data_IF_990749747263
#
_entry.id   IF_990749747263
#
_cell.length_a   1.000
_cell.length_b   1.000
_cell.length_c   1.000
_cell.angle_alpha   90.00
_cell.angle_beta   90.00
_cell.angle_gamma   90.00
#
_symmetry.space_group_name_H-M   'P 1'
#
loop_
_entity.id
_entity.type
_entity.pdbx_description
1 polymer ?
#
# COMPACT_ATOMS: atom_id res chain seq x y z
N UNK A 1 12.32 -1.44 -13.15
CA UNK A 1 10.59 -1.03 -12.83
C UNK A 1 10.75 -1.90 -11.50
N UNK A 2 10.18 -2.04 -10.38
CA UNK A 2 10.10 -2.49 -9.06
C UNK A 2 8.58 -3.51 -9.16
N UNK A 3 8.46 -4.25 -8.53
CA UNK A 3 6.79 -4.96 -8.83
C UNK A 3 6.37 -4.51 -7.09
N UNK A 4 5.53 -3.38 -6.99
CA UNK A 4 4.97 -3.48 -5.57
C UNK A 4 3.78 -4.25 -5.59
N UNK A 5 4.18 -4.86 -4.15
CA UNK A 5 3.28 -6.05 -3.53
C UNK A 5 1.83 -5.58 -3.07
N UNK A 6 2.40 -5.25 -2.00
CA UNK A 6 1.42 -5.10 -0.75
C UNK A 6 2.03 -3.96 0.21
N UNK A 7 1.07 -2.99 0.92
CA UNK A 7 1.95 -2.48 2.15
C UNK A 7 1.06 -3.23 3.25
N UNK A 8 2.10 -3.08 4.42
CA UNK A 8 1.95 -3.80 5.99
C UNK A 8 1.53 -2.26 6.69
N UNK A 9 0.57 -2.28 7.58
CA UNK A 9 0.27 -1.27 8.50
C UNK A 9 -0.10 -1.08 10.11
N UNK A 10 0.17 -0.51 11.05
CA UNK A 10 -0.02 -0.57 12.39
C UNK A 10 -0.44 0.78 12.83
N UNK A 11 -1.79 0.53 12.92
CA UNK A 11 -2.81 2.33 12.87
C UNK A 11 -3.61 1.65 13.72
N UNK A 12 -3.58 2.84 15.21
CA UNK A 12 -4.54 2.87 15.82
C UNK A 12 -5.78 3.68 15.69
N UNK A 13 -6.89 3.72 15.18
CA UNK A 13 -8.27 4.27 15.33
C UNK A 13 -8.86 4.72 16.90
N UNK A 14 -9.10 6.37 16.84
CA UNK A 14 -9.94 6.44 17.62
C UNK A 14 -11.57 6.01 17.40
N UNK A 15 -12.60 5.87 18.49
CA UNK A 15 -14.18 5.62 18.00
C UNK A 15 -14.67 6.53 17.00
N UNK A 16 -15.40 6.17 16.15
CA UNK A 16 -15.79 7.12 15.23
C UNK A 16 -14.75 7.24 13.86
N UNK A 17 -13.85 7.01 13.83
CA UNK A 17 -12.76 7.75 13.34
C UNK A 17 -12.55 6.53 11.85
N UNK A 18 -12.24 7.38 10.73
CA UNK A 18 -12.45 6.42 9.30
C UNK A 18 -11.55 7.21 8.04
N UNK A 19 -10.57 6.27 8.45
CA UNK A 19 -9.04 6.83 7.29
C UNK A 19 -8.94 5.67 6.13
N UNK A 20 -8.23 6.19 4.86
CA UNK A 20 -8.01 5.17 3.81
C UNK A 20 -6.62 5.58 3.39
N UNK A 21 -6.13 4.80 2.53
CA UNK A 21 -4.28 4.59 2.03
C UNK A 21 -4.87 4.54 0.73
N UNK A 22 -4.20 5.66 0.14
CA UNK A 22 -3.85 5.71 -1.32
C UNK A 22 -2.38 5.06 -1.66
N UNK A 23 -2.16 4.48 -2.84
CA UNK A 23 -1.20 4.43 -3.23
C UNK A 23 -0.91 4.95 -4.56
N UNK A 24 0.12 6.07 -4.63
CA UNK A 24 0.71 7.39 -5.55
C UNK A 24 1.60 6.63 -6.19
N UNK A 25 1.91 5.75 -7.44
CA UNK A 25 2.52 5.36 -8.11
C UNK A 25 3.17 6.31 -9.36
N UNK A 26 4.51 6.71 -9.73
CA UNK A 26 4.91 6.94 -10.82
C UNK A 26 5.36 6.42 -11.84
N UNK A 27 5.16 6.62 -12.94
CA UNK A 27 6.04 5.41 -14.26
C UNK A 27 5.56 4.05 -13.95
N UNK A 28 4.04 3.74 -14.56
CA UNK A 28 2.72 4.71 -15.03
C UNK A 28 2.45 5.71 -13.54
N UNK A 29 1.87 6.67 -14.04
CA UNK A 29 1.21 7.31 -12.93
C UNK A 29 -0.12 7.11 -13.06
N UNK A 30 -0.58 6.94 -11.48
CA UNK A 30 -1.69 6.11 -11.31
C UNK A 30 -2.47 6.35 -9.85
N UNK A 31 -3.34 6.78 -9.39
CA UNK A 31 -3.66 7.13 -7.92
C UNK A 31 -4.86 6.71 -7.10
N UNK A 32 -4.51 5.29 -6.83
CA UNK A 32 -5.88 4.76 -6.21
C UNK A 32 -6.17 3.96 -4.98
N UNK A 33 -7.50 3.63 -4.45
CA UNK A 33 -7.54 3.43 -3.35
C UNK A 33 -6.88 2.05 -3.03
N UNK A 34 -6.30 1.61 -2.13
CA UNK A 34 -5.69 0.34 -1.57
C UNK A 34 -6.32 -0.60 -0.41
N UNK A 35 -6.76 0.66 0.52
CA UNK A 35 -7.50 0.17 1.96
C UNK A 35 -8.53 1.36 2.29
N UNK A 36 -9.43 0.89 3.39
CA UNK A 36 -10.04 1.55 3.88
C UNK A 36 -10.40 1.40 5.37
N UNK A 37 -10.36 2.23 6.32
CA UNK A 37 -10.79 1.45 7.49
C UNK A 37 -11.93 2.60 8.37
N UNK A 38 -12.64 1.83 8.75
CA UNK A 38 -13.44 2.72 9.92
C UNK A 38 -14.21 1.58 11.37
N UNK A 39 -13.55 2.52 12.11
CA UNK A 39 -13.38 2.20 13.76
C UNK A 39 -15.36 2.13 14.25
N UNK A 40 -15.99 1.77 14.38
CA UNK A 40 -17.89 1.73 14.76
C UNK A 40 -17.62 1.76 15.95
N UNK A 41 -16.54 1.21 16.81
CA UNK A 41 -16.44 0.88 18.17
C UNK A 41 -16.52 2.58 18.80
N UNK A 42 -16.90 1.56 20.22
CA UNK A 42 -16.86 2.95 21.08
C UNK A 42 -15.59 3.35 21.97
N UNK A 43 -14.76 2.50 21.64
CA UNK A 43 -13.12 2.96 21.74
C UNK A 43 -11.68 2.36 20.91
N UNK A 44 -11.18 2.94 21.36
CA UNK A 44 -10.10 3.21 20.43
C UNK A 44 -9.25 1.28 19.96
N UNK A 45 -9.08 1.42 18.83
CA UNK A 45 -8.94 -0.09 18.26
C UNK A 45 -7.40 0.12 17.78
N UNK A 46 -7.23 -1.25 17.39
CA UNK A 46 -5.68 -1.18 17.12
C UNK A 46 -5.88 -2.11 15.67
N UNK A 47 -5.50 -1.84 14.64
CA UNK A 47 -5.49 -2.23 12.98
C UNK A 47 -3.75 -2.91 13.06
N UNK A 48 -3.97 -4.11 12.48
CA UNK A 48 -2.96 -4.49 11.49
C UNK A 48 -3.28 -4.49 10.41
N UNK A 49 -2.94 -4.42 9.00
CA UNK A 49 -4.07 -4.21 7.65
C UNK A 49 -2.59 -4.43 6.95
N UNK A 50 -2.91 -5.12 5.72
CA UNK A 50 -2.50 -5.03 4.40
C UNK A 50 -3.67 -4.79 3.28
N UNK A 51 -2.89 -3.53 2.67
CA UNK A 51 -3.34 -2.66 1.42
C UNK A 51 -2.71 -3.66 0.13
N UNK A 52 -3.24 -4.20 -0.71
CA UNK A 52 -2.34 -4.91 -1.91
C UNK A 52 -2.20 -3.94 -2.83
N UNK A 53 -1.20 -3.72 -3.24
CA UNK A 53 -0.50 -2.82 -4.63
C UNK A 53 -1.01 -3.26 -6.06
N UNK A 54 0.08 -4.51 -5.72
CA UNK A 54 0.02 -5.29 -7.24
C UNK A 54 -0.16 -4.65 -8.69
N UNK A 55 0.78 -3.97 -8.40
CA UNK A 55 1.68 -2.87 -9.36
C UNK A 55 3.34 -2.79 -9.74
N UNK A 56 3.52 -2.93 -10.94
CA UNK A 56 4.65 -2.41 -11.40
C UNK A 56 5.01 -0.70 -11.30
N UNK A 57 6.07 0.04 -10.87
CA UNK A 57 6.01 1.13 -10.96
C UNK A 57 7.88 1.72 -10.14
N UNK A 58 8.57 3.15 -10.79
CA UNK A 58 9.08 3.66 -9.99
C UNK A 58 9.62 4.10 -8.96
N UNK A 59 8.35 4.40 -8.81
CA UNK A 59 7.99 5.42 -7.08
C UNK A 59 6.99 4.58 -6.70
N UNK A 60 6.69 5.07 -5.39
CA UNK A 60 5.81 4.50 -4.20
C UNK A 60 5.22 5.57 -3.30
N UNK A 61 4.75 6.52 -3.79
CA UNK A 61 3.83 7.81 -2.42
C UNK A 61 2.71 6.61 -1.93
N UNK A 62 2.71 6.58 -0.11
CA UNK A 62 1.43 6.48 0.46
C UNK A 62 0.88 7.42 1.19
N UNK A 63 -0.24 7.78 1.01
CA UNK A 63 -1.55 8.67 1.56
C UNK A 63 -2.64 7.90 2.06
N UNK A 64 -2.30 8.82 3.08
CA UNK A 64 -3.07 8.19 4.55
C UNK A 64 -4.31 9.38 4.22
N UNK A 65 -5.25 9.65 4.55
CA UNK A 65 -6.75 10.23 4.31
C UNK A 65 -7.57 9.74 5.01
N UNK A 66 -7.76 11.25 5.89
CA UNK A 66 -8.71 11.03 7.38
C UNK A 66 -9.70 11.89 7.48
N UNK A 67 -11.19 11.12 7.39
CA UNK A 67 -12.11 11.69 7.50
C UNK A 67 -12.45 12.50 8.54
N UNK A 68 -12.93 11.73 9.95
CA UNK A 68 -13.01 11.82 10.83
C UNK A 68 -12.12 11.23 11.64
N UNK A 69 -11.73 11.89 12.80
CA UNK A 69 -10.42 11.16 14.01
C UNK A 69 -8.82 11.42 13.61
N UNK A 70 -8.15 11.46 14.10
CA UNK A 70 -6.58 11.55 13.67
C UNK A 70 -6.26 9.80 14.16
N UNK A 71 -5.85 9.11 13.41
CA UNK A 71 -5.50 8.01 13.52
C UNK A 71 -4.06 8.27 14.08
N UNK A 72 -3.11 7.05 14.68
CA UNK A 72 -1.67 7.29 15.01
C UNK A 72 -1.35 6.46 14.13
N UNK A 73 -0.24 6.60 13.14
CA UNK A 73 0.41 5.59 12.07
C UNK A 73 1.78 4.81 13.16
N UNK A 74 1.96 4.16 13.49
CA UNK A 74 3.23 3.44 14.36
C UNK A 74 3.89 2.48 13.48
N UNK A 75 3.39 1.96 12.30
CA UNK A 75 3.99 1.64 11.45
C UNK A 75 3.83 1.56 10.15
N UNK A 76 4.69 1.92 9.10
CA UNK A 76 4.23 1.74 7.86
C UNK A 76 5.00 0.96 6.56
N UNK A 77 5.05 -0.04 6.48
CA UNK A 77 6.39 -1.33 5.20
C UNK A 77 5.51 -0.56 3.69
N UNK A 78 6.26 -0.71 2.52
CA UNK A 78 6.04 -1.31 1.19
C UNK A 78 6.82 -2.52 1.11
N UNK A 79 6.18 -3.44 0.79
CA UNK A 79 7.05 -4.73 0.38
C UNK A 79 7.09 -4.57 -1.50
N UNK A 80 8.32 -4.59 -2.03
CA UNK A 80 8.74 -4.43 -3.75
C UNK A 80 9.56 -5.77 -3.53
N UNK A 81 9.62 -6.28 -5.15
CA UNK A 81 10.45 -7.47 -5.73
C UNK A 81 10.60 -7.04 -6.88
N UNK A 82 12.09 -6.83 -7.06
CA UNK A 82 12.79 -6.31 -8.13
C UNK A 82 12.93 -7.48 -9.39
N UNK A 83 12.17 -7.66 -10.42
CA UNK A 83 12.69 -8.75 -11.26
C UNK A 83 14.23 -9.11 -11.31
N UNK A 84 14.66 -10.19 -11.00
CA UNK A 84 15.80 -10.60 -11.24
C UNK A 84 16.30 -11.29 -12.28
N UNK A 85 17.34 -11.03 -13.05
CA UNK A 85 17.79 -11.68 -14.16
C UNK A 85 17.06 -11.48 -15.90
N UNK A 86 17.79 -11.04 -16.72
CA UNK A 86 18.01 -10.35 -18.42
C UNK A 86 17.51 -12.15 -19.15
N UNK A 87 16.32 -12.43 -19.93
CA UNK A 87 16.19 -13.05 -20.36
C UNK A 87 16.86 -14.14 -21.38
N UNK A 88 18.03 -14.95 -20.81
CA UNK A 88 19.06 -15.19 -21.65
C UNK A 88 18.05 -15.92 -22.56
N UNK A 89 17.96 -15.10 -24.30
CA UNK A 89 17.30 -16.06 -24.91
C UNK A 89 18.20 -17.22 -25.94
N UNK A 90 17.54 -18.50 -25.26
CA UNK A 90 17.98 -19.53 -25.81
C UNK A 90 17.39 -19.48 -27.26
N UNK A 91 18.24 -18.84 -28.53
CA UNK A 91 18.04 -18.60 -29.80
C UNK A 91 18.04 -20.55 -30.57
N UNK A 92 17.16 -20.92 -30.34
CA UNK A 92 17.01 -22.38 -31.21
C UNK A 92 17.24 -21.89 -32.62
N UNK A 93 17.86 -21.67 -33.77
CA UNK A 93 18.02 -22.00 -35.18
C UNK A 93 18.27 -23.05 -35.37
N UNK A 94 16.92 -23.58 -35.83
CA UNK A 94 16.95 -24.97 -36.77
C UNK A 94 17.47 -23.90 -38.48
#
# INVERSE_FOLDING_TARGET
RKRLTRTVSSVVLPSGASASMDAVTTDPDDDFEILSLTNNGISLEDYTVKGPIRRNANMLDLRWRTTSGRPILRALTAEATIDSLPKTGTRTEE
#
